data_IF_198745428983
#
_entry.id   IF_198745428983
#
_cell.length_a   1.000
_cell.length_b   1.000
_cell.length_c   1.000
_cell.angle_alpha   90.00
_cell.angle_beta   90.00
_cell.angle_gamma   90.00
#
_symmetry.space_group_name_H-M   'P 1'
#
loop_
_entity.id
_entity.type
_entity.pdbx_description
1 polymer ?
#
# COMPACT_ATOMS: atom_id res chain seq x y z
N UNK A 1 12.62 1.12 -9.09
CA UNK A 1 11.55 0.32 -8.11
C UNK A 1 10.90 1.90 -7.98
N UNK A 2 9.54 1.32 -7.97
CA UNK A 2 8.76 2.33 -7.89
C UNK A 2 8.21 2.27 -6.15
N UNK A 3 6.88 1.64 -6.03
CA UNK A 3 6.23 1.88 -4.54
C UNK A 3 7.09 0.64 -3.55
N UNK A 4 7.13 -0.76 -4.35
CA UNK A 4 8.02 -1.37 -3.59
C UNK A 4 9.20 -1.33 -2.88
N UNK A 5 10.12 -0.25 -3.28
CA UNK A 5 11.24 -0.03 -3.08
C UNK A 5 11.23 0.44 -1.32
N UNK A 6 10.72 1.56 -1.28
CA UNK A 6 10.71 1.98 0.55
C UNK A 6 8.73 2.36 0.93
N UNK A 7 7.80 1.69 0.85
CA UNK A 7 6.46 1.53 1.53
C UNK A 7 6.94 1.35 3.05
N UNK A 8 6.06 1.09 3.95
CA UNK A 8 5.78 0.59 4.96
C UNK A 8 5.68 -0.62 5.69
N UNK A 9 5.87 -1.69 4.54
CA UNK A 9 6.32 -2.79 4.66
C UNK A 9 5.50 -3.73 4.96
N UNK A 10 3.81 -3.02 5.77
CA UNK A 10 2.79 -4.42 6.30
C UNK A 10 2.02 -4.82 5.03
N UNK A 11 2.13 -6.52 5.62
CA UNK A 11 0.96 -6.81 5.10
C UNK A 11 0.05 -7.17 6.02
N UNK A 12 -1.01 -5.70 6.04
CA UNK A 12 -2.02 -5.70 7.29
C UNK A 12 -3.69 -5.64 6.68
N UNK A 13 -4.07 -7.21 6.85
CA UNK A 13 -5.78 -6.79 6.55
C UNK A 13 -6.45 -6.32 7.45
N UNK A 14 -5.75 -6.10 8.66
CA UNK A 14 -6.43 -5.13 9.54
C UNK A 14 -6.41 -3.39 9.33
N UNK A 15 -5.54 -3.43 8.47
CA UNK A 15 -5.44 -1.29 7.52
C UNK A 15 -6.83 -1.80 6.81
N UNK A 16 -7.80 -2.37 6.54
CA UNK A 16 -8.78 -1.97 5.64
C UNK A 16 -10.10 -1.07 5.73
N UNK A 17 -9.68 -0.13 6.46
CA UNK A 17 -10.30 1.53 6.62
C UNK A 17 -10.24 2.29 4.98
N UNK A 18 -11.52 1.87 4.40
CA UNK A 18 -10.73 3.08 2.99
C UNK A 18 -10.59 4.66 3.35
N UNK A 19 -10.10 5.30 2.36
CA UNK A 19 -9.88 6.67 3.35
C UNK A 19 -11.52 7.40 3.06
N UNK A 20 -11.85 7.08 1.89
CA UNK A 20 -13.05 7.20 1.45
C UNK A 20 -13.97 6.74 2.60
N UNK A 21 -14.40 7.50 3.52
CA UNK A 21 -15.65 7.56 5.13
C UNK A 21 -16.15 8.62 5.54
N UNK A 22 -17.01 8.32 5.77
CA UNK A 22 -18.13 9.61 6.03
C UNK A 22 -18.11 10.89 6.92
N UNK A 23 -16.10 10.85 7.53
CA UNK A 23 -15.35 11.55 8.52
C UNK A 23 -14.57 12.15 7.07
N UNK A 24 -14.25 11.18 6.51
CA UNK A 24 -13.17 12.06 5.42
C UNK A 24 -13.18 13.78 4.79
N UNK A 25 -14.66 14.23 4.30
CA UNK A 25 -14.99 15.07 3.42
C UNK A 25 -14.19 16.15 4.50
N UNK A 26 -14.40 16.31 6.31
CA UNK A 26 -14.72 17.37 6.86
C UNK A 26 -13.18 16.93 7.22
N UNK A 27 -12.47 16.34 7.76
CA UNK A 27 -11.13 15.99 7.73
C UNK A 27 -10.14 16.79 6.64
N UNK A 28 -10.48 16.14 5.49
CA UNK A 28 -10.40 17.22 4.62
C UNK A 28 -9.95 18.89 4.86
N UNK A 29 -10.93 19.07 4.54
CA UNK A 29 -11.27 20.31 4.77
C UNK A 29 -10.51 21.00 6.06
N UNK A 30 -10.00 20.46 7.38
CA UNK A 30 -9.61 21.12 8.20
C UNK A 30 -8.29 20.72 7.96
N UNK A 31 -7.24 19.69 7.05
CA UNK A 31 -6.18 20.06 6.79
C UNK A 31 -5.87 20.71 5.66
N UNK A 32 -6.79 21.14 5.06
CA UNK A 32 -6.59 22.26 3.88
C UNK A 32 -5.62 22.91 4.49
N UNK A 33 -4.63 23.27 3.46
CA UNK A 33 -3.58 23.97 3.36
C UNK A 33 -2.15 23.84 4.76
N UNK A 34 -2.30 23.07 5.76
CA UNK A 34 -1.13 22.32 6.50
C UNK A 34 -0.77 21.47 5.92
N UNK A 35 0.92 22.18 5.45
CA UNK A 35 2.01 21.17 5.67
C UNK A 35 2.22 19.89 5.86
N UNK A 36 2.07 19.90 6.89
CA UNK A 36 2.01 18.46 8.05
C UNK A 36 1.27 18.00 8.28
N UNK A 37 -0.17 18.24 7.71
CA UNK A 37 -1.29 17.33 7.63
C UNK A 37 -0.80 16.01 7.35
N UNK A 38 -1.92 14.90 7.96
CA UNK A 38 -1.97 12.85 7.44
C UNK A 38 -1.94 13.26 5.87
N UNK A 39 -2.72 14.32 5.64
CA UNK A 39 -3.68 14.41 3.51
C UNK A 39 -3.07 16.22 3.51
N UNK A 40 -2.09 15.76 2.72
CA UNK A 40 -2.18 17.46 1.93
C UNK A 40 -2.83 17.44 0.50
N UNK A 41 -3.76 18.40 0.29
CA UNK A 41 -3.84 18.58 -1.11
C UNK A 41 -4.05 19.48 -1.90
N UNK A 42 -2.97 19.41 -2.55
CA UNK A 42 -2.36 20.31 -3.49
C UNK A 42 -3.54 20.88 -4.78
N UNK A 43 -4.19 22.28 -4.71
CA UNK A 43 -4.91 22.37 -5.62
C UNK A 43 -4.64 22.30 -7.05
N UNK A 44 -5.21 21.85 -7.64
CA UNK A 44 -4.16 21.68 -9.64
C UNK A 44 -5.89 21.84 -10.39
N UNK A 45 -4.96 22.66 -11.54
CA UNK A 45 -5.87 22.65 -12.86
C UNK A 45 -5.75 21.24 -13.70
N UNK A 46 -5.58 20.38 -12.49
CA UNK A 46 -6.03 19.03 -13.46
C UNK A 46 -7.16 18.14 -13.58
N UNK A 47 -7.87 17.99 -14.36
CA UNK A 47 -9.43 17.55 -14.47
C UNK A 47 -9.38 16.07 -13.88
N UNK A 48 -8.49 15.46 -14.11
CA UNK A 48 -8.63 14.03 -13.49
C UNK A 48 -8.48 14.18 -11.81
N UNK A 49 -7.87 15.30 -11.32
CA UNK A 49 -8.01 15.51 -9.63
C UNK A 49 -9.15 15.66 -9.62
N UNK A 50 -9.94 16.35 -10.47
CA UNK A 50 -11.64 16.94 -9.86
C UNK A 50 -12.93 15.36 -9.95
N UNK A 51 -12.44 14.62 -11.29
CA UNK A 51 -13.36 13.85 -11.52
C UNK A 51 -12.92 13.09 -10.16
N UNK A 52 -11.68 12.41 -9.56
CA UNK A 52 -11.29 11.99 -8.81
C UNK A 52 -12.35 12.02 -7.35
N UNK A 53 -11.55 13.42 -7.14
CA UNK A 53 -12.27 13.72 -5.98
C UNK A 53 -13.51 13.59 -6.09
N UNK A 54 -14.64 13.98 -6.39
CA UNK A 54 -15.96 13.48 -7.05
C UNK A 54 -16.46 12.36 -6.90
N UNK A 55 -15.49 11.40 -7.16
CA UNK A 55 -16.03 9.98 -7.19
C UNK A 55 -15.67 9.39 -5.85
N UNK A 56 -14.40 10.10 -5.13
CA UNK A 56 -14.05 9.69 -3.81
C UNK A 56 -15.30 10.46 -2.93
N UNK A 57 -15.64 11.54 -2.84
CA UNK A 57 -16.94 12.10 -2.34
C UNK A 57 -18.49 10.90 -2.36
N UNK A 58 -18.22 10.13 -3.48
CA UNK A 58 -19.09 9.57 -3.70
C UNK A 58 -18.97 8.00 -2.36
N UNK A 59 -18.19 7.76 -2.75
CA UNK A 59 -17.56 6.55 -1.87
C UNK A 59 -17.61 6.76 -0.45
N UNK A 60 -17.60 8.36 -0.18
CA UNK A 60 -17.75 9.01 1.39
C UNK A 60 -19.22 8.15 2.24
N UNK A 61 -19.87 7.43 1.70
CA UNK A 61 -21.44 6.83 2.62
C UNK A 61 -20.86 6.05 3.11
N UNK A 62 -21.65 6.08 4.09
CA UNK A 62 -21.82 4.27 4.84
C UNK A 62 -21.66 3.02 4.91
N UNK A 63 -22.65 3.00 3.61
CA UNK A 63 -22.91 2.03 2.95
C UNK A 63 -21.70 1.44 2.09
N UNK A 64 -21.03 2.27 1.26
CA UNK A 64 -19.87 2.24 0.04
C UNK A 64 -18.76 1.89 1.12
N UNK A 65 -18.63 2.46 2.54
CA UNK A 65 -17.86 2.19 3.11
C UNK A 65 -17.83 0.76 3.92
N UNK A 66 -18.57 0.17 4.34
CA UNK A 66 -18.80 -0.91 4.10
C UNK A 66 -18.57 -2.44 3.38
N UNK A 67 -19.21 -1.79 2.30
CA UNK A 67 -18.98 -2.50 1.01
C UNK A 67 -17.37 -2.51 0.87
N UNK A 68 -16.92 -1.50 0.51
CA UNK A 68 -15.19 -1.16 0.71
C UNK A 68 -14.33 -2.13 1.30
N UNK A 69 -14.46 -2.14 2.75
CA UNK A 69 -14.12 -2.73 4.12
C UNK A 69 -13.83 -4.22 3.94
N UNK A 70 -15.19 -4.98 3.07
CA UNK A 70 -15.82 -6.09 3.15
C UNK A 70 -14.85 -6.58 1.63
N UNK A 71 -14.72 -5.66 0.55
CA UNK A 71 -13.54 -6.32 -0.57
C UNK A 71 -12.38 -6.21 -0.09
N UNK A 72 -11.66 -5.15 0.90
CA UNK A 72 -10.56 -5.34 1.19
C UNK A 72 -10.07 -6.06 1.98
N UNK A 73 -10.86 -6.78 2.80
CA UNK A 73 -10.90 -7.61 4.15
C UNK A 73 -10.60 -9.04 3.31
N UNK A 74 -11.71 -9.30 2.34
CA UNK A 74 -11.69 -10.28 1.25
C UNK A 74 -10.52 -10.59 0.73
N UNK A 75 -10.18 -9.87 -0.01
CA UNK A 75 -8.88 -9.79 -1.01
C UNK A 75 -7.39 -9.80 -0.08
N UNK A 76 -7.51 -9.25 1.09
CA UNK A 76 -6.20 -9.07 1.87
C UNK A 76 -6.39 -10.52 2.27
N UNK A 77 -6.89 -11.05 3.23
CA UNK A 77 -7.10 -12.49 3.95
C UNK A 77 -6.89 -13.69 2.64
N UNK A 78 -7.15 -13.07 1.55
CA UNK A 78 -6.64 -14.62 0.88
C UNK A 78 -5.02 -14.36 0.34
N UNK A 79 -5.04 -12.63 -0.06
CA UNK A 79 -3.41 -12.66 -0.07
C UNK A 79 -2.33 -12.90 0.61
N UNK A 80 -3.18 -12.37 2.02
CA UNK A 80 -1.93 -13.05 3.14
C UNK A 80 -1.58 -14.47 3.16
N UNK A 81 -3.06 -15.19 3.10
CA UNK A 81 -2.43 -16.47 3.01
C UNK A 81 -1.89 -17.43 1.99
N UNK A 82 -2.15 -16.62 0.69
CA UNK A 82 -1.01 -16.98 -0.55
C UNK A 82 0.32 -16.67 -0.33
N UNK A 83 0.55 -15.65 0.29
CA UNK A 83 2.17 -15.38 0.65
C UNK A 83 2.27 -16.00 1.53
N UNK A 84 1.86 -16.65 2.55
CA UNK A 84 2.11 -17.38 3.45
C UNK A 84 2.64 -19.00 2.51
N UNK A 85 1.84 -19.24 2.16
CA UNK A 85 2.08 -20.31 1.26
C UNK A 85 3.01 -20.14 0.19
N UNK A 86 3.11 -19.24 -0.13
CA UNK A 86 4.59 -19.14 -0.96
C UNK A 86 6.05 -18.95 -0.26
N UNK A 87 5.98 -18.18 0.80
CA UNK A 87 7.14 -18.44 1.80
C UNK A 87 7.48 -19.95 2.20
N UNK A 88 6.45 -20.56 2.26
CA UNK A 88 6.70 -22.13 2.77
C UNK A 88 6.56 -23.20 1.66
N UNK A 89 6.59 -22.86 0.50
CA UNK A 89 6.64 -23.78 -0.55
C UNK A 89 8.30 -23.07 -1.37
N UNK A 90 8.19 -22.00 -1.63
CA UNK A 90 9.54 -21.56 -2.28
C UNK A 90 10.72 -21.56 -1.51
N UNK A 91 10.38 -21.10 -0.02
CA UNK A 91 11.54 -20.59 0.82
C UNK A 91 12.04 -19.13 0.62
N UNK A 92 10.92 -17.86 0.19
CA UNK A 92 11.20 -17.01 -0.10
C UNK A 92 11.01 -16.01 1.11
N UNK A 93 12.51 -15.53 1.04
CA UNK A 93 12.52 -14.67 2.92
C UNK A 93 13.28 -13.05 2.30
N UNK A 94 12.40 -12.26 3.15
CA UNK A 94 11.76 -11.07 2.41
C UNK A 94 11.53 -10.31 4.13
N UNK A 95 12.59 -10.51 5.11
CA UNK A 95 13.07 -10.03 6.53
C UNK A 95 11.46 -9.46 7.02
N UNK A 96 10.74 -11.14 6.81
CA UNK A 96 9.86 -11.43 7.32
C UNK A 96 9.09 -11.34 9.56
N UNK A 97 8.46 -10.46 9.37
CA UNK A 97 8.15 -10.66 11.13
C UNK A 97 6.48 -10.55 11.30
N UNK A 98 6.21 -11.95 11.82
CA UNK A 98 4.93 -12.89 12.02
C UNK A 98 4.59 -12.48 13.37
N UNK A 99 5.00 -11.68 13.95
CA UNK A 99 4.51 -10.77 15.42
C UNK A 99 3.25 -10.18 15.26
N UNK A 100 2.72 -10.10 14.80
CA UNK A 100 1.32 -9.13 14.44
C UNK A 100 1.61 -7.74 13.98
N UNK A 101 0.59 -7.05 14.03
CA UNK A 101 0.06 -5.45 13.93
C UNK A 101 -0.30 -4.80 14.71
N UNK A 102 -0.05 -4.24 15.85
CA UNK A 102 -0.54 -2.39 16.33
C UNK A 102 -0.84 -1.77 16.11
N UNK A 103 -2.20 -0.95 16.17
CA UNK A 103 -2.65 -0.01 15.89
C UNK A 103 -2.53 0.82 17.22
N UNK A 104 -1.88 1.98 17.38
CA UNK A 104 -2.06 2.48 18.78
C UNK A 104 -2.53 4.23 18.55
N UNK A 105 -3.80 4.26 19.95
CA UNK A 105 -4.24 5.75 19.55
C UNK A 105 -4.01 6.34 20.80
N UNK A 106 -3.51 7.94 20.33
CA UNK A 106 -3.12 8.71 21.56
C UNK A 106 -4.43 9.62 21.34
N UNK A 107 -5.56 9.75 21.07
CA UNK A 107 -7.00 10.92 20.76
C UNK A 107 -8.12 9.38 20.77
N UNK A 108 -8.82 9.71 21.96
CA UNK A 108 -10.06 9.01 22.55
C UNK A 108 -10.79 9.02 21.60
N UNK A 109 -11.32 9.84 20.44
CA UNK A 109 -12.12 10.23 19.72
C UNK A 109 -11.82 9.32 18.85
N UNK A 110 -10.78 9.04 18.14
CA UNK A 110 -9.54 8.40 16.95
C UNK A 110 -9.75 7.02 17.35
N UNK A 111 -9.98 6.59 18.56
CA UNK A 111 -9.85 5.06 19.20
C UNK A 111 -11.38 4.66 19.46
N UNK A 112 -12.60 5.70 20.15
CA UNK A 112 -13.62 5.13 19.82
C UNK A 112 -14.10 4.97 18.37
N UNK A 113 -13.86 5.51 17.37
CA UNK A 113 -13.81 5.67 15.87
C UNK A 113 -13.55 4.40 15.50
N UNK A 114 -12.53 3.63 15.74
CA UNK A 114 -12.10 2.34 15.29
C UNK A 114 -12.96 1.36 15.64
N UNK A 115 -13.52 0.87 17.01
CA UNK A 115 -14.51 0.19 17.77
C UNK A 115 -15.57 -0.66 16.10
N UNK A 116 -16.38 0.61 15.89
CA UNK A 116 -17.03 -0.14 14.73
C UNK A 116 -16.49 -0.95 13.92
N UNK A 117 -15.30 -0.29 13.21
CA UNK A 117 -14.75 -0.79 11.89
C UNK A 117 -13.75 -2.63 12.67
N UNK A 118 -13.74 -2.47 13.62
CA UNK A 118 -12.80 -3.10 14.37
C UNK A 118 -13.95 -4.71 14.02
N UNK A 119 -14.94 -4.45 15.34
CA UNK A 119 -16.32 -5.23 14.91
C UNK A 119 -16.46 -5.93 13.03
N UNK A 120 -16.84 -4.99 12.84
CA UNK A 120 -16.99 -5.55 10.89
C UNK A 120 -15.81 -5.63 10.39
N UNK A 121 -14.81 -5.54 11.22
CA UNK A 121 -13.40 -6.50 10.10
C UNK A 121 -13.54 -8.20 10.74
N UNK A 122 -13.79 -8.51 12.11
CA UNK A 122 -14.01 -9.56 12.88
C UNK A 122 -14.91 -10.28 12.35
N UNK A 123 -16.10 -9.76 12.14
CA UNK A 123 -16.82 -10.31 11.71
C UNK A 123 -16.66 -11.07 9.96
N UNK A 124 -15.89 -10.85 9.81
CA UNK A 124 -15.34 -11.12 7.86
C UNK A 124 -14.12 -11.90 8.30
N UNK A 125 -13.66 -12.27 9.24
CA UNK A 125 -12.55 -13.26 9.69
C UNK A 125 -11.21 -12.44 9.52
N UNK A 126 -11.05 -11.24 10.16
CA UNK A 126 -9.61 -10.39 10.43
C UNK A 126 -9.63 -10.12 11.91
N UNK A 127 -9.19 -11.03 12.79
CA UNK A 127 -9.16 -10.81 14.44
C UNK A 127 -8.51 -9.83 15.10
N UNK A 128 -8.92 -8.61 14.20
CA UNK A 128 -8.39 -6.95 15.02
C UNK A 128 -9.20 -6.63 16.43
N UNK A 129 -8.56 -7.55 17.67
CA UNK A 129 -9.05 -7.27 18.81
C UNK A 129 -8.66 -5.92 18.92
N UNK A 130 -9.51 -5.39 19.64
CA UNK A 130 -9.68 -4.09 20.90
C UNK A 130 -9.06 -4.68 21.96
N UNK A 131 -7.88 -3.93 22.82
CA UNK A 131 -7.02 -3.91 23.45
C UNK A 131 -7.08 -2.50 24.47
N UNK A 132 -6.62 -2.61 25.85
CA UNK A 132 -6.19 -1.48 26.70
C UNK A 132 -4.47 -1.06 26.34
N UNK A 133 -4.11 0.64 26.48
CA UNK A 133 -3.03 0.90 26.75
C UNK A 133 -2.03 -0.34 27.62
N UNK A 134 -2.08 -0.82 28.45
CA UNK A 134 -1.65 -1.59 29.33
C UNK A 134 -1.37 -3.02 28.35
N UNK A 135 -2.51 -3.47 27.61
CA UNK A 135 -2.06 -5.00 27.07
C UNK A 135 -1.49 -4.87 25.64
N UNK A 136 -1.11 -3.40 25.15
CA UNK A 136 -0.37 -2.51 24.41
C UNK A 136 1.15 -2.64 24.53
N UNK A 137 1.16 -2.32 25.80
CA UNK A 137 2.60 -2.14 26.24
C UNK A 137 3.06 -3.74 26.78
N UNK A 138 1.89 -4.56 26.75
CA UNK A 138 2.77 -6.02 27.21
C UNK A 138 3.45 -6.43 25.40
N UNK A 139 2.17 -6.26 24.27
CA UNK A 139 2.64 -6.56 23.17
C UNK A 139 3.94 -6.01 22.54
N UNK A 140 4.07 -4.38 22.65
CA UNK A 140 5.50 -3.67 22.12
C UNK A 140 6.06 -3.05 23.60
N UNK A 141 6.67 -3.26 24.34
CA UNK A 141 7.33 -2.27 25.17
C UNK A 141 7.98 -1.18 25.48
N UNK A 142 8.16 -0.87 24.06
CA UNK A 142 8.76 0.06 23.62
C UNK A 142 7.92 1.45 23.38
N UNK A 143 6.62 1.17 23.83
CA UNK A 143 5.36 1.77 23.50
C UNK A 143 5.13 2.52 25.54
N UNK A 144 5.65 1.50 26.21
CA UNK A 144 5.65 2.60 27.84
C UNK A 144 6.15 3.98 27.96
N UNK A 145 6.98 4.24 26.98
CA UNK A 145 7.24 5.72 27.37
C UNK A 145 6.25 7.04 27.31
N UNK A 146 5.24 6.65 26.17
CA UNK A 146 4.41 7.63 26.07
C UNK A 146 2.82 7.08 26.64
N UNK A 147 2.69 5.76 27.43
CA UNK A 147 1.83 5.15 28.26
C UNK A 147 1.02 6.44 28.80
N UNK A 148 0.96 7.26 28.90
CA UNK A 148 0.10 8.25 29.68
C UNK A 148 -0.42 8.92 28.59
N UNK A 149 -0.10 9.23 27.30
CA UNK A 149 -1.13 9.33 26.09
C UNK A 149 -1.49 8.35 25.20
N UNK A 150 -1.26 7.19 25.55
CA UNK A 150 -1.99 5.96 25.25
C UNK A 150 -3.31 5.78 25.21
N UNK A 151 -4.68 6.07 24.74
CA UNK A 151 -6.18 5.88 24.98
C UNK A 151 -6.26 4.22 24.55
N UNK A 152 -5.90 3.60 24.06
CA UNK A 152 -6.19 2.62 23.71
C UNK A 152 -5.12 2.01 22.30
N UNK A 153 -5.52 0.68 22.05
CA UNK A 153 -4.97 0.39 20.31
C UNK A 153 -5.95 -0.79 20.00
N UNK A 154 -5.66 -1.20 18.74
CA UNK A 154 -6.14 -2.94 18.26
C UNK A 154 -4.88 -3.19 18.00
N UNK A 155 -4.92 -4.76 18.11
CA UNK A 155 -3.99 -5.83 17.62
C UNK A 155 -4.75 -6.77 16.97
N UNK A 156 -3.74 -7.15 15.90
CA UNK A 156 -4.24 -8.37 14.94
C UNK A 156 -2.24 -9.33 14.56
N UNK A 157 -2.99 -10.16 15.28
CA UNK A 157 -1.58 -11.44 15.65
C UNK A 157 -1.52 -11.84 14.36
N UNK A 158 -2.37 -12.12 13.78
CA UNK A 158 -1.74 -13.02 12.03
C UNK A 158 -1.41 -11.87 10.80
N UNK A 159 -1.42 -10.53 11.15
CA UNK A 159 -1.19 -10.21 10.41
C UNK A 159 0.73 -9.62 10.63
N UNK A 160 1.08 -9.40 9.28
CA UNK A 160 2.56 -9.53 8.95
C UNK A 160 3.44 -8.08 8.56
N UNK A 161 4.81 -8.11 8.98
CA UNK A 161 5.62 -7.07 8.13
C UNK A 161 6.80 -7.77 7.46
N UNK A 162 6.68 -7.01 6.26
CA UNK A 162 8.50 -7.80 5.70
C UNK A 162 8.69 -6.68 4.33
N UNK A 163 9.95 -6.69 4.05
CA UNK A 163 10.59 -5.79 3.16
C UNK A 163 9.92 -6.05 1.60
N UNK A 164 9.25 -5.54 1.03
CA UNK A 164 8.61 -5.57 -0.15
C UNK A 164 8.95 -6.00 -1.13
N UNK A 165 10.53 -5.03 -1.01
CA UNK A 165 11.41 -4.98 -1.94
C UNK A 165 12.01 -6.28 -2.09
N UNK A 166 12.92 -6.42 -0.70
CA UNK A 166 13.38 -7.79 -1.10
C UNK A 166 12.42 -8.64 -1.30
N UNK A 167 11.12 -9.22 -1.18
CA UNK A 167 10.00 -9.82 -1.33
C UNK A 167 10.57 -10.18 -3.21
N UNK A 168 9.98 -9.08 -3.66
CA UNK A 168 10.20 -8.77 -5.00
C UNK A 168 11.32 -9.03 -5.79
N UNK A 169 12.66 -8.93 -5.02
CA UNK A 169 14.07 -9.29 -5.85
C UNK A 169 13.41 -10.93 -5.72
N UNK A 170 13.30 -11.14 -4.61
CA UNK A 170 13.54 -12.73 -4.81
C UNK A 170 12.65 -13.66 -5.26
N UNK A 171 11.14 -12.68 -5.50
CA UNK A 171 9.97 -13.44 -6.36
C UNK A 171 11.08 -13.70 -8.07
N UNK A 172 11.47 -12.12 -8.52
CA UNK A 172 12.35 -12.26 -9.52
C UNK A 172 13.05 -13.95 -10.14
N UNK A 173 14.00 -13.65 -8.72
CA UNK A 173 15.00 -15.19 -9.19
C UNK A 173 13.97 -16.47 -9.39
N UNK A 174 13.15 -16.44 -8.69
CA UNK A 174 12.14 -17.74 -8.94
C UNK A 174 10.88 -17.73 -10.43
N UNK A 175 10.56 -16.55 -10.77
CA UNK A 175 10.11 -15.86 -11.87
C UNK A 175 11.06 -16.09 -12.82
N UNK A 176 12.54 -15.86 -12.59
CA UNK A 176 13.30 -16.07 -13.80
C UNK A 176 13.54 -17.66 -14.45
N UNK A 177 13.71 -18.65 -12.82
CA UNK A 177 14.09 -20.32 -12.94
C UNK A 177 12.80 -20.66 -13.69
N UNK A 178 11.54 -20.02 -13.50
CA UNK A 178 10.42 -20.40 -14.23
C UNK A 178 10.29 -20.28 -15.82
N UNK A 179 11.24 -19.85 -16.17
CA UNK A 179 10.98 -19.46 -17.41
C UNK A 179 10.71 -17.92 -18.34
N UNK A 180 10.35 -16.83 -17.02
CA UNK A 180 9.61 -15.78 -17.70
C UNK A 180 10.94 -15.07 -17.56
N UNK A 181 10.51 -13.66 -18.81
CA UNK A 181 11.65 -13.10 -19.09
C UNK A 181 11.33 -11.52 -18.83
N UNK A 182 12.02 -11.18 -18.06
CA UNK A 182 12.23 -9.74 -17.69
C UNK A 182 12.67 -8.84 -18.25
N UNK A 183 12.33 -7.88 -18.97
CA UNK A 183 13.16 -6.63 -19.76
C UNK A 183 13.27 -5.58 -19.05
N UNK A 184 14.09 -5.55 -18.35
CA UNK A 184 14.79 -4.23 -17.61
C UNK A 184 15.44 -3.21 -18.11
N UNK A 185 15.01 -2.37 -17.80
CA UNK A 185 15.51 -0.87 -17.92
C UNK A 185 15.01 -0.51 -19.86
N UNK A 186 13.69 -1.17 -19.63
CA UNK A 186 12.90 -0.55 -20.92
C UNK A 186 11.56 0.25 -20.46
N UNK A 187 11.60 1.22 -21.44
CA UNK A 187 10.06 2.27 -20.96
C UNK A 187 8.90 1.63 -22.28
N UNK A 188 7.97 1.20 -21.72
CA UNK A 188 6.80 1.52 -22.40
C UNK A 188 6.43 2.71 -22.94
N UNK A 189 6.27 2.84 -24.70
CA UNK A 189 5.92 3.40 -25.25
C UNK A 189 4.26 4.10 -25.64
N UNK A 190 3.72 3.02 -26.33
CA UNK A 190 2.42 2.71 -26.42
C UNK A 190 2.26 1.15 -26.46
N UNK A 191 0.82 1.13 -26.51
CA UNK A 191 0.12 0.04 -26.05
C UNK A 191 -1.32 0.42 -27.42
N UNK A 192 -0.72 -0.82 -28.52
CA UNK A 192 -1.85 -0.88 -29.44
C UNK A 192 -2.62 -1.59 -29.77
N UNK A 193 -3.79 -0.96 -30.29
CA UNK A 193 -5.05 -1.88 -30.47
C UNK A 193 -5.25 -1.75 -32.11
N UNK A 194 -5.85 -2.62 -32.27
CA UNK A 194 -6.00 -3.20 -34.14
C UNK A 194 -7.39 -4.15 -33.87
N UNK A 195 -8.50 -4.22 -34.79
CA UNK A 195 -9.50 -5.25 -34.65
C UNK A 195 -10.08 -5.62 -33.23
N UNK A 196 -10.46 -4.55 -32.26
CA UNK A 196 -10.72 -5.32 -30.83
C UNK A 196 -10.42 -5.11 -29.93
N UNK A 197 -8.67 -5.65 -30.29
CA UNK A 197 -7.81 -6.52 -29.13
C UNK A 197 -6.86 -5.61 -29.32
N UNK A 198 -6.09 -5.67 -28.32
CA UNK A 198 -4.07 -5.71 -28.49
C UNK A 198 -3.31 -6.14 -29.61
N UNK A 199 -3.08 -5.61 -30.52
CA UNK A 199 -1.72 -6.14 -31.32
C UNK A 199 -0.54 -6.29 -30.64
N UNK A 200 0.02 -4.94 -29.72
CA UNK A 200 1.24 -5.13 -29.54
C UNK A 200 1.67 -4.31 -28.29
N UNK A 201 2.55 -4.56 -27.60
CA UNK A 201 3.44 -3.31 -26.67
C UNK A 201 4.81 -2.74 -27.47
N UNK A 202 4.55 -1.54 -27.48
CA UNK A 202 6.06 -0.88 -27.36
C UNK A 202 6.63 -0.14 -26.54
N UNK A 203 7.78 -0.75 -26.57
CA UNK A 203 8.77 -0.16 -25.73
C UNK A 203 9.99 0.23 -26.19
N UNK A 204 11.08 1.00 -25.61
CA UNK A 204 12.38 1.34 -25.44
C UNK A 204 13.38 1.40 -24.87
N UNK A 205 14.04 0.72 -24.63
CA UNK A 205 15.50 0.14 -24.01
C UNK A 205 16.44 1.93 -23.58
N UNK A 206 17.47 1.47 -22.68
CA UNK A 206 18.13 3.19 -22.48
C UNK A 206 18.77 3.75 -23.34
N UNK A 207 19.26 2.95 -24.44
CA UNK A 207 19.51 3.23 -25.68
C UNK A 207 18.90 3.80 -26.72
N UNK A 208 17.58 4.04 -27.09
CA UNK A 208 16.72 4.42 -27.37
C UNK A 208 16.13 3.18 -28.56
N UNK A 209 16.69 1.73 -28.39
CA UNK A 209 16.57 0.91 -29.54
C UNK A 209 14.79 0.39 -29.29
N UNK A 210 14.43 0.30 -29.79
CA UNK A 210 12.83 0.52 -30.38
C UNK A 210 12.26 -1.23 -30.39
N UNK A 211 11.54 -1.86 -29.50
CA UNK A 211 10.52 -3.12 -30.01
C UNK A 211 9.57 -3.30 -29.87
N UNK A 212 8.82 -4.06 -30.85
CA UNK A 212 7.30 -4.47 -30.69
C UNK A 212 7.38 -5.71 -29.95
N UNK A 213 6.42 -5.90 -28.81
CA UNK A 213 6.36 -7.07 -28.22
C UNK A 213 5.17 -7.66 -28.41
N UNK A 214 4.58 -9.01 -28.82
CA UNK A 214 3.49 -9.77 -29.21
C UNK A 214 2.93 -10.14 -28.50
N UNK A 215 2.00 -11.16 -27.76
CA UNK A 215 1.68 -11.74 -27.15
C UNK A 215 0.18 -12.17 -27.03
N UNK A 216 -0.22 -13.04 -26.64
CA UNK A 216 -1.58 -13.75 -26.54
C UNK A 216 -2.61 -12.82 -26.07
N UNK A 217 -1.76 -12.20 -24.73
CA UNK A 217 -3.01 -11.61 -23.70
C UNK A 217 -1.62 -10.95 -22.77
N UNK A 218 -2.49 -9.39 -22.34
CA UNK A 218 -1.98 -8.51 -21.75
C UNK A 218 -2.40 -8.00 -20.89
N UNK A 219 -1.45 -8.01 -19.24
CA UNK A 219 -1.73 -6.97 -18.10
C UNK A 219 -1.74 -6.02 -17.69
N UNK A 220 -1.84 -4.80 -17.45
CA UNK A 220 -1.42 -3.23 -17.15
C UNK A 220 -0.93 -3.49 -15.53
N UNK A 221 -0.20 -3.41 -15.31
CA UNK A 221 0.12 -3.69 -13.77
C UNK A 221 1.41 -2.58 -13.50
N UNK A 222 0.87 -0.97 -14.00
CA UNK A 222 1.69 0.13 -14.01
C UNK A 222 1.16 1.26 -13.01
N UNK A 223 0.34 0.58 -12.00
CA UNK A 223 0.10 1.43 -10.67
C UNK A 223 -0.17 2.95 -11.14
N UNK A 224 -0.25 3.59 -10.70
CA UNK A 224 -0.15 5.21 -10.85
C UNK A 224 -0.15 5.80 -12.09
N UNK A 225 0.73 4.83 -12.88
CA UNK A 225 0.94 5.21 -14.62
C UNK A 225 -0.18 4.59 -15.36
N UNK A 226 -0.87 3.43 -14.81
CA UNK A 226 -1.82 2.66 -15.54
C UNK A 226 -2.82 3.59 -16.30
N UNK A 227 -3.90 4.50 -15.48
CA UNK A 227 -4.62 5.32 -16.37
C UNK A 227 -4.15 6.42 -17.68
N UNK A 228 -2.72 6.67 -17.81
CA UNK A 228 -2.25 6.92 -18.86
C UNK A 228 -2.04 6.17 -19.96
N UNK A 229 -1.42 4.87 -19.94
CA UNK A 229 -1.48 3.86 -20.78
C UNK A 229 -3.35 3.40 -21.30
N UNK A 230 -3.73 3.27 -20.32
CA UNK A 230 -5.62 2.61 -20.54
C UNK A 230 -6.36 3.56 -21.37
N UNK A 231 -5.95 5.42 -21.43
CA UNK A 231 -6.64 5.97 -21.77
C UNK A 231 -6.46 6.32 -23.20
N UNK A 232 -5.66 6.14 -24.26
CA UNK A 232 -5.39 5.33 -25.39
C UNK A 232 -6.05 5.02 -25.96
N UNK A 233 -6.55 3.51 -25.71
CA UNK A 233 -7.67 2.38 -25.53
C UNK A 233 -9.00 2.85 -25.08
N UNK A 234 -9.41 3.93 -24.93
CA UNK A 234 -10.89 4.49 -23.97
C UNK A 234 -11.20 3.52 -22.97
N UNK A 235 -10.42 3.14 -22.14
CA UNK A 235 -10.58 2.66 -20.95
C UNK A 235 -10.15 3.88 -19.51
N UNK A 236 -11.15 4.27 -18.91
CA UNK A 236 -11.13 5.23 -17.78
C UNK A 236 -10.64 4.30 -16.74
N UNK A 237 -9.64 4.36 -16.20
CA UNK A 237 -9.39 4.30 -14.89
C UNK A 237 -9.36 5.19 -13.83
N UNK A 238 -10.24 5.17 -12.87
CA UNK A 238 -10.06 6.38 -11.68
C UNK A 238 -9.39 5.69 -10.83
N UNK A 239 -8.08 6.24 -11.35
CA UNK A 239 -6.80 6.44 -10.61
C UNK A 239 -6.31 7.63 -10.68
N UNK A 240 -5.56 7.86 -9.33
CA UNK A 240 -4.82 9.36 -8.89
C UNK A 240 -3.49 8.74 -8.15
N UNK A 241 -2.39 9.69 -8.35
CA UNK A 241 -1.51 9.24 -7.91
C UNK A 241 -1.22 9.82 -6.28
N UNK A 242 -1.38 9.03 -5.58
CA UNK A 242 -1.31 9.88 -3.77
C UNK A 242 0.85 9.66 -3.12
N UNK A 243 1.34 10.86 -3.39
CA UNK A 243 2.79 10.80 -2.81
C UNK A 243 2.78 10.81 -1.82
N UNK A 244 3.29 9.44 -1.38
CA UNK A 244 3.40 8.96 0.29
C UNK A 244 5.37 9.27 0.13
N UNK A 245 5.37 9.36 1.69
CA UNK A 245 6.32 9.71 2.41
C UNK A 245 7.08 8.26 3.27
N UNK A 246 8.68 8.24 3.05
CA UNK A 246 8.58 6.86 3.85
C UNK A 246 10.55 7.62 4.43
N UNK A 247 10.81 7.31 5.99
CA UNK A 247 12.32 7.44 6.64
C UNK A 247 12.91 6.40 6.50
N UNK A 248 14.15 6.23 6.23
CA UNK A 248 14.73 4.92 6.46
C UNK A 248 15.90 5.44 7.45
N UNK A 249 16.40 4.96 9.11
CA UNK A 249 17.26 5.50 9.60
C UNK A 249 17.63 3.82 10.57
N UNK A 250 18.80 4.09 10.63
CA UNK A 250 19.82 2.57 11.19
C UNK A 250 18.97 2.95 12.86
N UNK A 251 18.94 1.63 13.74
CA UNK A 251 18.77 1.66 14.65
C UNK A 251 19.81 1.76 15.59
N UNK A 252 19.86 2.94 16.65
CA UNK A 252 21.40 3.63 17.24
C UNK A 252 20.97 2.42 18.45
N UNK A 253 19.31 2.79 18.77
CA UNK A 253 19.76 1.53 20.54
C UNK A 253 18.40 0.55 20.55
N UNK A 254 18.75 -0.64 20.13
CA UNK A 254 17.99 -2.12 19.75
C UNK A 254 17.29 -2.06 21.16
N UNK A 255 17.49 -1.57 22.23
CA UNK A 255 16.30 -1.32 23.53
C UNK A 255 15.29 -0.81 23.48
N UNK A 256 15.42 0.38 22.38
CA UNK A 256 14.26 1.48 22.50
C UNK A 256 13.25 1.25 21.45
N UNK A 257 13.98 0.43 20.08
CA UNK A 257 13.26 0.56 19.00
C UNK A 257 12.07 -0.47 19.16
N UNK A 258 10.61 -0.19 18.75
CA UNK A 258 9.58 -1.54 18.51
C UNK A 258 10.27 -2.73 17.76
N UNK A 259 9.42 -3.67 18.18
CA UNK A 259 9.97 -5.17 18.23
C UNK A 259 8.74 -5.36 16.71
N UNK A 260 7.51 -5.22 17.43
CA UNK A 260 6.27 -5.83 16.64
C UNK A 260 5.86 -4.03 15.75
N UNK A 261 5.24 -4.84 14.37
CA UNK A 261 5.18 -3.37 13.31
C UNK A 261 4.12 -2.39 13.69
N UNK A 262 4.17 -1.60 13.59
CA UNK A 262 3.40 -0.39 14.66
C UNK A 262 2.39 0.58 13.48
N UNK A 263 0.80 0.73 14.00
CA UNK A 263 0.41 2.01 12.94
C UNK A 263 -0.04 3.20 14.30
N UNK A 264 0.65 4.13 13.79
CA UNK A 264 0.16 5.56 14.74
C UNK A 264 -1.14 5.83 13.35
N UNK A 265 -2.42 5.96 14.28
CA UNK A 265 -3.35 6.20 13.70
C UNK A 265 -4.07 8.10 13.03
N UNK A 266 -3.47 8.47 14.73
CA UNK A 266 -3.56 9.66 14.54
C UNK A 266 -2.25 10.45 13.45
N UNK A 267 -1.03 10.08 13.72
CA UNK A 267 -0.21 10.56 12.05
C UNK A 267 -0.70 9.82 10.99
N UNK A 268 -1.22 8.64 10.93
CA UNK A 268 -1.61 7.99 9.60
C UNK A 268 -0.12 7.62 9.19
N UNK A 269 1.06 7.17 10.26
CA UNK A 269 2.33 6.55 10.18
C UNK A 269 2.28 5.19 10.16
N UNK A 270 3.47 4.32 9.77
CA UNK A 270 3.50 2.70 9.60
C UNK A 270 5.04 2.94 10.45
N UNK A 271 5.09 2.28 11.37
CA UNK A 271 6.43 0.98 11.68
C UNK A 271 7.12 0.04 10.82
N UNK A 272 7.65 0.03 10.49
CA UNK A 272 8.31 -1.81 10.28
C UNK A 272 10.17 -1.33 10.56
N UNK A 273 10.63 -2.99 11.62
CA UNK A 273 12.04 -2.89 11.96
C UNK A 273 12.50 -4.19 11.06
N UNK A 274 13.32 -4.01 10.27
CA UNK A 274 14.08 -4.66 9.55
C UNK A 274 15.65 -4.74 9.83
N UNK A 275 16.29 -5.73 9.59
CA UNK A 275 17.56 -6.53 9.36
C UNK A 275 18.20 -5.28 8.16
N UNK A 276 19.54 -4.47 8.89
CA UNK A 276 20.22 -3.87 7.64
C UNK A 276 20.61 -4.91 6.43
N UNK A 277 20.55 -4.13 5.35
CA UNK A 277 21.17 -4.83 3.66
C UNK A 277 22.73 -5.03 4.08
N UNK A 278 23.71 -4.87 5.45
CA UNK A 278 24.75 -5.16 4.68
C UNK A 278 24.62 -6.24 6.35
N UNK A 279 23.86 -6.55 6.45
CA UNK A 279 23.98 -7.53 7.92
C UNK A 279 24.03 -6.93 9.16
N UNK A 280 24.49 -5.66 9.19
CA UNK A 280 25.10 -5.08 10.50
C UNK A 280 23.84 -4.23 11.05
N UNK A 281 23.08 -5.24 12.45
CA UNK A 281 22.26 -4.41 12.97
C UNK A 281 20.84 -4.45 12.24
N UNK A 282 19.71 -2.97 12.71
CA UNK A 282 18.70 -3.12 12.29
C UNK A 282 18.44 -1.47 11.79
N UNK A 283 17.27 -1.28 10.67
CA UNK A 283 17.19 -0.11 10.02
C UNK A 283 15.65 -0.30 10.74
N UNK A 284 15.27 0.81 11.08
CA UNK A 284 13.55 1.38 10.95
C UNK A 284 13.65 1.91 9.74
N UNK A 285 12.51 1.95 9.03
CA UNK A 285 11.26 2.27 8.47
C UNK A 285 9.67 2.54 8.31
N UNK A 286 9.60 4.15 9.06
CA UNK A 286 8.62 4.76 9.21
C UNK A 286 7.99 5.38 7.37
N UNK A 287 7.06 4.96 7.69
CA UNK A 287 6.46 5.46 6.12
C UNK A 287 4.76 5.77 6.32
N UNK A 288 4.18 6.71 5.50
CA UNK A 288 2.77 7.35 5.75
C UNK A 288 2.98 8.91 5.21
N UNK A 289 1.28 9.45 5.56
CA UNK A 289 1.21 10.88 5.02
C UNK A 289 1.01 10.84 3.45
N UNK A 290 0.09 11.16 2.82
CA UNK A 290 -0.02 11.22 1.50
C UNK A 290 -0.49 12.52 0.76
N UNK A 291 0.05 12.98 -0.38
CA UNK A 291 -0.07 14.69 -0.55
C UNK A 291 -0.88 14.08 -2.24
N UNK A 292 -2.00 14.71 -2.72
CA UNK A 292 -2.54 14.79 -3.48
C UNK A 292 -2.12 15.84 -4.54
N UNK A 293 -1.19 15.70 -5.76
CA UNK A 293 -0.18 16.54 -5.81
C UNK A 293 0.17 16.04 -7.49
N UNK A 294 -0.59 15.27 -8.36
CA UNK A 294 -0.28 14.81 -9.85
C UNK A 294 0.59 13.84 -9.19
N UNK A 295 1.44 14.23 -10.81
CA UNK A 295 2.62 12.65 -10.85
C UNK A 295 3.75 13.48 -10.06
N UNK A 296 4.18 14.58 -9.56
CA UNK A 296 5.00 15.54 -8.83
C UNK A 296 5.62 14.40 -8.13
N UNK A 297 7.20 14.29 -7.69
CA UNK A 297 8.26 13.35 -7.15
C UNK A 297 8.87 13.84 -6.42
N UNK A 298 9.32 15.29 -6.14
CA UNK A 298 9.51 15.88 -5.25
C UNK A 298 9.46 15.82 -3.57
N UNK A 299 10.79 15.97 -2.82
CA UNK A 299 10.81 15.41 -1.06
C UNK A 299 10.37 16.83 -0.95
N UNK A 300 9.08 16.96 0.06
CA UNK A 300 8.85 17.81 0.92
C UNK A 300 9.46 17.53 2.15
N UNK A 301 10.36 18.68 2.48
CA UNK A 301 11.37 18.43 3.67
C UNK A 301 10.36 18.70 4.86
N UNK A 302 9.04 19.39 5.02
CA UNK A 302 8.55 19.70 6.42
C UNK A 302 8.08 18.28 6.41
N UNK A 303 7.41 17.74 5.42
CA UNK A 303 6.71 16.62 5.72
C UNK A 303 7.77 15.31 6.59
N UNK A 304 8.77 15.17 5.70
CA UNK A 304 10.16 14.18 6.40
C UNK A 304 10.68 14.39 7.07
N UNK A 305 10.72 15.79 7.77
CA UNK A 305 11.43 16.41 9.42
C UNK A 305 9.73 15.91 10.24
N UNK A 306 8.41 16.11 10.19
CA UNK A 306 7.49 16.05 10.80
C UNK A 306 7.89 14.10 11.26
N UNK A 307 8.21 13.59 10.41
CA UNK A 307 7.79 12.08 10.68
C UNK A 307 9.26 11.49 11.72
N UNK A 308 10.49 12.06 10.88
CA UNK A 308 11.35 11.89 11.93
C UNK A 308 11.11 12.84 13.33
N UNK A 309 10.55 13.60 13.50
CA UNK A 309 10.19 14.38 14.79
C UNK A 309 9.16 13.60 15.81
N UNK A 310 7.92 12.94 15.02
CA UNK A 310 6.88 11.84 15.94
C UNK A 310 7.87 10.42 16.02
N UNK A 311 8.93 10.26 15.36
CA UNK A 311 9.66 9.08 15.45
C UNK A 311 10.67 9.59 17.10
N UNK A 312 11.35 10.51 17.28
CA UNK A 312 11.65 10.80 18.34
C UNK A 312 10.81 11.00 19.31
N UNK A 313 9.89 11.48 18.93
CA UNK A 313 8.79 11.70 20.10
C UNK A 313 8.02 10.24 20.41
N UNK A 314 7.93 9.36 19.88
CA UNK A 314 7.69 8.15 20.36
C UNK A 314 8.98 7.20 20.96
N UNK A 315 9.79 7.29 20.63
CA UNK A 315 11.06 5.91 20.67
C UNK A 315 12.18 6.95 21.26
N UNK A 316 12.49 7.86 21.61
CA UNK A 316 13.52 8.60 21.81
C UNK A 316 14.64 8.01 22.04
N UNK A 317 15.65 8.04 20.54
CA UNK A 317 17.06 7.76 20.46
C UNK A 317 16.92 6.31 19.89
N UNK A 318 15.96 6.27 19.88
CA UNK A 318 15.97 4.27 18.87
C UNK A 318 16.57 4.45 17.73
N UNK A 319 16.02 5.59 16.85
CA UNK A 319 16.82 5.20 15.78
C UNK A 319 18.00 6.45 15.36
N UNK A 320 18.58 6.68 14.28
CA UNK A 320 19.72 7.70 14.11
C UNK A 320 19.20 8.63 13.39
N UNK A 321 18.73 9.47 13.40
CA UNK A 321 18.28 10.28 12.70
C UNK A 321 18.64 11.71 11.76
N UNK A 322 20.58 11.47 12.53
CA UNK A 322 21.72 12.24 11.48
C UNK A 322 21.89 11.17 10.13
N UNK A 323 21.34 9.94 10.34
CA UNK A 323 21.42 9.00 8.66
C UNK A 323 20.18 8.88 8.22
N UNK A 324 18.93 9.21 8.62
CA UNK A 324 17.71 9.28 8.11
C UNK A 324 17.63 9.62 6.09
N UNK A 325 17.32 8.42 5.76
CA UNK A 325 17.03 8.42 4.36
C UNK A 325 15.68 8.87 4.02
N UNK A 326 15.39 9.84 2.86
CA UNK A 326 14.06 10.01 2.54
C UNK A 326 13.76 9.54 1.46
N UNK A 327 12.27 9.42 1.35
CA UNK A 327 12.05 8.68 -0.10
C UNK A 327 10.45 8.89 -0.36
N UNK A 328 10.12 8.50 -1.37
CA UNK A 328 8.74 9.22 -1.88
C UNK A 328 8.10 8.51 -3.44
N UNK A 329 7.13 8.12 -3.22
CA UNK A 329 6.25 7.00 -4.24
C UNK A 329 5.11 7.43 -4.36
N UNK A 330 4.41 7.44 -5.79
CA UNK A 330 3.22 7.70 -5.96
C UNK A 330 1.90 6.22 -5.91
N UNK A 331 1.35 6.01 -4.66
CA UNK A 331 0.54 5.09 -4.31
C UNK A 331 -1.13 4.97 -5.03
N UNK A 332 -0.72 4.14 -6.16
CA UNK A 332 -1.99 4.59 -7.42
C UNK A 332 -3.22 4.21 -6.57
N UNK A 333 -3.91 5.42 -6.28
CA UNK A 333 -5.17 5.63 -5.07
C UNK A 333 -6.72 5.25 -5.71
N UNK A 334 -7.32 4.70 -5.90
CA UNK A 334 -8.75 4.58 -6.12
C UNK A 334 -9.38 4.78 -5.12
N UNK A 335 -10.96 6.11 -5.70
CA UNK A 335 -11.77 6.28 -4.31
C UNK A 335 -12.16 5.22 -3.31
N UNK A 336 -12.48 4.39 -4.33
CA UNK A 336 -13.09 3.18 -3.02
C UNK A 336 -12.08 2.65 -2.10
N UNK A 337 -10.28 2.49 -2.54
CA UNK A 337 -9.34 2.04 -2.00
C UNK A 337 -9.21 0.85 -2.58
N UNK A 338 -10.56 0.12 -3.39
CA UNK A 338 -10.32 -1.46 -3.83
C UNK A 338 -9.90 -1.73 -5.34
N UNK A 339 -8.57 -2.34 -5.44
CA UNK A 339 -8.10 -2.01 -6.63
C UNK A 339 -9.12 -2.97 -7.67
N UNK A 340 -8.37 -2.41 -8.67
CA UNK A 340 -8.74 -2.96 -9.89
C UNK A 340 -8.35 -4.10 -10.45
N UNK A 341 -8.99 -5.30 -10.81
CA UNK A 341 -8.13 -6.76 -10.64
C UNK A 341 -9.42 -7.45 -12.25
N UNK A 342 -9.03 -7.40 -13.07
CA UNK A 342 -9.87 -8.42 -13.69
C UNK A 342 -9.70 -7.95 -15.44
N UNK A 343 -10.83 -8.28 -15.94
CA UNK A 343 -11.42 -7.93 -17.72
C UNK A 343 -11.21 -6.57 -18.05
N UNK A 344 -10.81 -6.25 -19.29
CA UNK A 344 -11.29 -4.83 -19.76
C UNK A 344 -12.41 -5.20 -20.92
N UNK A 345 -12.58 -4.23 -21.64
CA UNK A 345 -13.49 -4.52 -23.16
C UNK A 345 -12.40 -4.81 -24.16
N UNK A 346 -11.61 -5.33 -23.82
CA UNK A 346 -10.82 -5.53 -25.13
C UNK A 346 -10.51 -6.75 -24.57
N UNK A 347 -10.80 -8.58 -25.40
CA UNK A 347 -10.72 -9.36 -24.52
C UNK A 347 -9.43 -10.14 -24.58
N UNK A 348 -8.40 -9.56 -24.87
CA UNK A 348 -6.62 -10.19 -24.57
C UNK A 348 -5.95 -8.89 -23.29
N UNK A 349 -7.14 -7.92 -23.26
CA UNK A 349 -6.17 -6.67 -22.03
C UNK A 349 -6.88 -7.01 -20.80
N UNK A 350 -6.21 -7.12 -19.67
CA UNK A 350 -6.34 -7.14 -18.42
C UNK A 350 -5.75 -6.18 -17.19
N UNK A 351 -6.16 -6.08 -16.26
CA UNK A 351 -5.84 -5.28 -15.07
C UNK A 351 -5.30 -5.81 -14.02
N UNK A 352 -4.17 -5.25 -13.24
CA UNK A 352 -3.47 -5.52 -12.18
C UNK A 352 -3.15 -4.35 -11.45
N UNK A 353 -4.00 -3.16 -11.04
CA UNK A 353 -3.49 -2.03 -10.58
C UNK A 353 -4.32 -0.87 -9.56
N UNK A 354 -4.17 -0.20 -9.14
CA UNK A 354 -4.87 0.70 -8.10
C UNK A 354 -4.89 -0.12 -6.70
N UNK A 355 -3.91 -0.68 -6.45
CA UNK A 355 -4.07 -1.24 -5.23
C UNK A 355 -3.57 0.39 -3.78
N UNK A 356 -3.18 1.26 -4.08
CA UNK A 356 -3.56 2.20 -2.88
C UNK A 356 -2.43 1.83 -1.89
N UNK A 357 -3.01 2.10 -1.17
CA UNK A 357 -1.82 2.20 0.27
C UNK A 357 -1.84 0.48 0.81
N UNK A 358 -2.48 -0.24 -0.21
CA UNK A 358 -2.52 -2.22 0.38
C UNK A 358 -1.81 -2.67 -0.74
N UNK A 359 -1.15 -2.10 -1.50
CA UNK A 359 -0.32 -3.09 -2.85
C UNK A 359 0.57 -4.08 -2.06
N UNK A 360 1.02 -4.07 -0.97
CA UNK A 360 1.72 -5.24 -0.34
C UNK A 360 0.81 -6.19 -0.04
N UNK A 361 -0.38 -5.52 0.72
CA UNK A 361 -0.58 -6.67 1.52
C UNK A 361 -1.62 -7.48 0.18
N UNK A 362 -2.30 -7.02 -0.68
CA UNK A 362 -2.88 -7.75 -1.64
C UNK A 362 -2.25 -8.32 -2.48
N UNK A 363 -0.83 -8.30 -2.63
CA UNK A 363 0.20 -8.60 -3.93
C UNK A 363 0.03 -9.75 -4.51
N UNK A 364 -0.03 -11.29 -2.92
CA UNK A 364 0.00 -12.30 -3.89
C UNK A 364 -1.43 -13.03 -4.20
N UNK A 365 -2.47 -12.39 -3.31
CA UNK A 365 -3.90 -12.98 -3.69
C UNK A 365 -4.14 -12.19 -5.20
N UNK A 366 -4.06 -10.70 -5.24
CA UNK A 366 -4.19 -10.34 -6.51
C UNK A 366 -3.07 -10.98 -7.99
N UNK A 367 -2.12 -10.92 -7.89
CA UNK A 367 -1.29 -12.14 -8.77
C UNK A 367 -2.09 -12.96 -9.11
N UNK A 368 -1.94 -14.42 -8.14
CA UNK A 368 -3.20 -15.59 -8.08
C UNK A 368 -4.02 -14.81 -8.64
N UNK A 369 -5.02 -14.24 -8.76
CA UNK A 369 -6.64 -14.06 -8.72
C UNK A 369 -6.41 -13.41 -10.64
N UNK A 370 -5.65 -12.60 -11.18
CA UNK A 370 -5.17 -12.21 -12.43
C UNK A 370 -4.67 -13.48 -13.17
N UNK A 371 -4.35 -13.97 -12.84
CA UNK A 371 -3.34 -15.35 -13.45
C UNK A 371 -4.11 -16.48 -13.81
N UNK A 372 -5.13 -16.58 -13.08
CA UNK A 372 -6.81 -17.25 -13.29
C UNK A 372 -7.40 -17.08 -14.38
N UNK A 373 -7.97 -15.50 -13.98
CA UNK A 373 -8.58 -14.86 -15.05
C UNK A 373 -8.29 -14.81 -16.29
N UNK A 374 -6.96 -14.21 -16.69
CA UNK A 374 -6.10 -14.38 -17.84
C UNK A 374 -5.90 -16.40 -18.10
N UNK A 375 -6.16 -17.01 -17.66
CA UNK A 375 -5.92 -18.84 -18.31
C UNK A 375 -7.57 -18.83 -17.94
N UNK A 376 -8.65 -18.40 -18.33
CA UNK A 376 -9.54 -18.36 -18.47
C UNK A 376 -10.56 -19.36 -17.41
N UNK A 377 -9.42 -18.85 -16.04
CA UNK A 377 -10.11 -19.99 -14.77
C UNK A 377 -10.93 -18.96 -13.90
N UNK A 378 -11.75 -19.11 -12.85
CA UNK A 378 -12.57 -18.77 -11.83
C UNK A 378 -11.76 -18.36 -11.00
N UNK A 379 -11.74 -17.20 -10.31
CA UNK A 379 -11.24 -16.70 -9.44
C UNK A 379 -11.36 -17.45 -8.16
N UNK A 380 -10.02 -17.28 -7.15
CA UNK A 380 -10.90 -17.94 -5.95
C UNK A 380 -11.47 -17.67 -4.46
N UNK A 381 -11.19 -15.99 -4.82
CA UNK A 381 -11.52 -15.38 -3.41
C UNK A 381 -12.98 -14.38 -4.10
N UNK A 382 -14.32 -14.44 -3.36
CA UNK A 382 -15.48 -13.57 -3.39
C UNK A 382 -14.99 -12.12 -3.52
N UNK A 383 -14.36 -11.70 -4.60
CA UNK A 383 -14.19 -10.03 -4.62
C UNK A 383 -14.95 -9.80 -5.73
N UNK A 384 -14.89 -8.33 -5.65
CA UNK A 384 -15.38 -7.80 -6.90
C UNK A 384 -14.71 -7.62 -7.84
N UNK A 385 -13.82 -8.08 -8.86
CA UNK A 385 -13.45 -8.13 -9.97
C UNK A 385 -13.73 -7.56 -11.59
N UNK A 386 -12.96 -6.19 -11.68
CA UNK A 386 -13.16 -5.47 -12.74
C UNK A 386 -13.58 -6.20 -14.24
N UNK A 387 -15.08 -5.57 -14.83
CA UNK A 387 -15.22 -5.86 -15.79
C UNK A 387 -15.50 -4.81 -17.07
N UNK A 388 -14.30 -3.85 -17.19
CA UNK A 388 -14.39 -2.75 -17.84
C UNK A 388 -13.96 -3.05 -18.96
#
# INVERSE_FOLDING_TARGET
>A
AETSFANGGQISVSHAEPWANPSAPLKVLQWLGKEDAPLLFRIRADMRQWLWGLEFLRECTPARTRHNIEQIVRLGTYSRNMLQALRREAGIAYDERTQGILHFYTDEKEFEGALKPSEQMRALGCERLVISADEAIKIEPALAHVRSRLAGATYTAEDESGDANRFARELVKLCEAAGVNFLMSHTVTAIREAGGKIEHVEATDIEGRFQKLQADSYVLAMGSLSPIYAKPLGIRLPIYPAKGYSVTMPVKDASKAHQVSLTDDEFKLVFSRYTAEDGRGDRLRIAGTAELNGYDRDLNRVRCEAIVKRVEDLFPGAGDATQAQFWTGLRPATPSNVPLIGKTKLPNFFLNTGHGTLGWTHACGSGKSIARIVSGMAPEVDFAFTKA
#
